data_IF_742739105519
#
_entry.id   IF_742739105519
#
_cell.length_a   1.000
_cell.length_b   1.000
_cell.length_c   1.000
_cell.angle_alpha   90.00
_cell.angle_beta   90.00
_cell.angle_gamma   90.00
#
_symmetry.space_group_name_H-M   'P 1'
#
loop_
_entity.id
_entity.type
_entity.pdbx_description
1 polymer ?
#
# COMPACT_ATOMS: atom_id res chain seq x y z
N UNK A 1 31.38 -15.87 -6.25
CA UNK A 1 30.71 -15.47 -7.60
C UNK A 1 31.81 -15.03 -8.21
N UNK A 2 31.81 -15.69 -9.48
CA UNK A 2 33.57 -15.28 -10.47
C UNK A 2 33.09 -13.61 -10.74
N UNK A 3 33.70 -12.54 -10.91
CA UNK A 3 33.81 -11.55 -10.84
C UNK A 3 33.50 -11.16 -12.64
N UNK A 4 33.01 -10.85 -12.61
CA UNK A 4 32.61 -10.04 -13.93
C UNK A 4 32.97 -9.02 -14.67
N UNK A 5 33.76 -8.88 -15.68
CA UNK A 5 33.63 -6.96 -15.91
C UNK A 5 32.84 -6.69 -16.72
N UNK A 6 32.19 -5.59 -16.18
CA UNK A 6 30.59 -5.23 -16.80
C UNK A 6 31.10 -3.44 -17.74
N UNK A 7 31.88 -4.11 -18.01
CA UNK A 7 32.28 -2.34 -18.97
C UNK A 7 31.64 -2.73 -20.24
N UNK A 8 31.17 -1.75 -21.21
CA UNK A 8 30.41 -1.07 -22.24
C UNK A 8 31.79 -1.48 -23.23
N UNK A 9 31.65 -1.83 -24.98
CA UNK A 9 32.22 -1.99 -25.55
C UNK A 9 32.20 -0.38 -26.76
N UNK A 10 30.96 -0.30 -26.62
CA UNK A 10 30.67 1.26 -27.18
C UNK A 10 29.20 1.84 -26.37
N UNK A 11 29.27 3.23 -26.64
CA UNK A 11 28.41 4.16 -25.99
C UNK A 11 26.87 3.42 -26.05
N UNK A 12 26.01 3.50 -24.82
CA UNK A 12 24.84 2.53 -25.03
C UNK A 12 24.40 1.99 -23.35
N UNK A 13 23.40 1.55 -23.34
CA UNK A 13 23.12 0.57 -22.49
C UNK A 13 23.02 -0.70 -22.44
N UNK A 14 23.62 -1.58 -21.56
CA UNK A 14 23.78 -3.05 -22.05
C UNK A 14 23.11 -3.48 -20.05
N UNK A 15 22.55 -4.75 -20.62
CA UNK A 15 22.33 -5.71 -19.76
C UNK A 15 22.93 -6.92 -19.59
N UNK A 16 23.23 -7.38 -17.66
CA UNK A 16 24.43 -8.15 -17.44
C UNK A 16 23.13 -9.10 -16.51
N UNK A 17 22.99 -10.42 -16.28
CA UNK A 17 21.95 -11.05 -15.53
C UNK A 17 23.01 -12.11 -14.77
N UNK A 18 22.85 -12.34 -13.96
CA UNK A 18 23.29 -13.80 -13.25
C UNK A 18 22.63 -14.80 -12.07
N UNK A 19 22.33 -16.07 -11.91
CA UNK A 19 22.30 -16.69 -11.13
C UNK A 19 22.94 -16.58 -9.57
N UNK A 20 22.40 -16.53 -8.43
CA UNK A 20 23.04 -17.52 -7.39
C UNK A 20 22.40 -17.77 -6.20
N UNK A 21 22.88 -19.03 -5.41
CA UNK A 21 22.02 -19.58 -4.56
C UNK A 21 22.85 -19.14 -3.28
N UNK A 22 21.58 -18.69 -2.35
CA UNK A 22 22.00 -18.73 -0.64
C UNK A 22 21.86 -19.97 -0.07
N UNK A 23 21.97 -19.69 1.02
CA UNK A 23 21.37 -21.25 2.50
C UNK A 23 22.29 -20.48 3.15
N UNK A 24 21.58 -19.71 3.84
CA UNK A 24 21.73 -19.13 5.20
C UNK A 24 21.49 -19.98 6.34
N UNK A 25 22.25 -20.47 7.21
CA UNK A 25 21.56 -20.96 8.62
C UNK A 25 20.45 -20.74 8.95
N UNK A 26 19.60 -21.86 10.05
CA UNK A 26 18.90 -21.20 10.95
C UNK A 26 19.17 -20.70 12.03
N UNK A 27 18.30 -19.67 11.96
CA UNK A 27 18.93 -18.92 13.44
C UNK A 27 19.28 -17.87 12.95
N UNK A 28 20.59 -17.72 12.03
CA UNK A 28 20.72 -16.45 11.58
C UNK A 28 19.59 -15.46 10.87
N UNK A 29 20.10 -13.93 11.33
CA UNK A 29 19.52 -13.17 10.73
C UNK A 29 20.66 -12.58 10.12
N UNK A 30 20.49 -12.19 8.52
CA UNK A 30 21.87 -12.26 7.97
C UNK A 30 21.29 -11.24 7.25
N UNK A 31 21.86 -9.83 6.83
CA UNK A 31 21.80 -8.81 5.77
C UNK A 31 22.59 -8.83 5.01
N UNK A 32 22.53 -8.68 3.79
CA UNK A 32 22.96 -8.60 2.37
C UNK A 32 22.80 -7.24 1.42
N UNK A 33 24.25 -7.38 0.53
CA UNK A 33 24.36 -6.09 0.06
C UNK A 33 25.02 -6.27 -1.35
N UNK A 34 24.36 -5.26 -2.55
CA UNK A 34 25.19 -5.31 -3.40
C UNK A 34 26.64 -4.39 -3.19
N UNK A 35 27.50 -5.04 -3.98
CA UNK A 35 28.87 -4.24 -3.73
C UNK A 35 29.29 -3.88 -5.25
N UNK A 36 29.79 -3.07 -5.62
CA UNK A 36 30.12 -2.40 -6.63
C UNK A 36 31.87 -1.87 -6.76
N UNK A 37 32.43 -2.69 -7.66
CA UNK A 37 33.99 -2.24 -7.77
C UNK A 37 33.90 -1.31 -8.81
N UNK A 38 34.24 -0.21 -8.86
CA UNK A 38 35.21 0.52 -9.76
C UNK A 38 35.56 0.16 -10.51
N UNK A 39 35.74 0.83 -11.91
CA UNK A 39 36.86 0.62 -13.17
C UNK A 39 37.68 1.19 -12.96
N UNK A 40 37.47 2.30 -12.67
CA UNK A 40 38.74 3.55 -12.32
C UNK A 40 39.93 3.48 -11.52
N UNK A 41 40.84 3.83 -11.50
CA UNK A 41 41.86 4.06 -10.02
C UNK A 41 41.13 5.27 -8.91
N UNK A 42 39.86 5.04 -8.62
CA UNK A 42 39.54 5.41 -7.84
C UNK A 42 39.73 7.34 -7.14
N UNK A 43 40.27 8.10 -8.19
CA UNK A 43 40.69 9.51 -8.43
C UNK A 43 39.09 9.92 -8.59
N UNK A 44 38.81 10.44 -7.38
CA UNK A 44 37.79 11.69 -7.14
C UNK A 44 36.48 11.61 -8.45
N UNK A 45 35.45 12.64 -8.52
CA UNK A 45 35.13 12.93 -9.49
C UNK A 45 35.08 13.89 -10.43
N UNK A 46 34.68 13.23 -11.87
CA UNK A 46 35.13 13.59 -13.05
C UNK A 46 37.05 13.58 -13.06
N UNK A 47 37.62 12.72 -12.23
CA UNK A 47 39.48 12.67 -12.83
C UNK A 47 39.77 11.55 -14.05
N UNK A 48 40.64 11.46 -14.53
CA UNK A 48 40.75 10.66 -15.31
C UNK A 48 40.93 9.42 -14.95
N UNK A 49 40.46 8.70 -15.51
CA UNK A 49 40.48 7.11 -15.27
C UNK A 49 38.59 6.66 -13.99
N UNK A 50 38.28 7.78 -14.23
CA UNK A 50 36.65 7.83 -13.71
C UNK A 50 36.06 7.11 -14.46
N UNK A 51 34.87 6.08 -13.37
CA UNK A 51 33.94 5.25 -14.29
C UNK A 51 32.84 6.21 -14.88
N UNK A 52 32.80 6.39 -16.21
CA UNK A 52 32.08 6.94 -16.46
C UNK A 52 30.39 6.42 -17.02
N UNK A 53 29.78 5.66 -15.87
CA UNK A 53 28.98 4.59 -16.15
C UNK A 53 27.93 4.92 -14.73
N UNK A 54 26.53 4.90 -15.21
CA UNK A 54 25.40 4.48 -14.56
C UNK A 54 25.06 3.11 -14.54
N UNK A 55 24.80 2.11 -13.21
CA UNK A 55 24.52 0.90 -12.84
C UNK A 55 23.00 0.98 -12.44
N UNK A 56 22.18 0.43 -13.46
CA UNK A 56 20.98 0.63 -12.76
C UNK A 56 21.23 -1.26 -11.59
N UNK A 57 20.77 -1.68 -10.51
CA UNK A 57 20.69 -2.91 -9.98
C UNK A 57 19.68 -3.26 -9.67
N UNK A 58 19.05 -4.54 -10.03
CA UNK A 58 18.33 -4.97 -9.46
C UNK A 58 17.93 -6.28 -8.96
N UNK A 59 17.65 -7.11 -7.54
CA UNK A 59 17.64 -8.40 -6.92
C UNK A 59 16.52 -8.54 -7.30
N UNK A 60 15.60 -10.02 -7.81
CA UNK A 60 14.43 -10.58 -8.45
C UNK A 60 13.86 -9.79 -8.53
N UNK A 61 14.19 -8.68 -9.85
CA UNK A 61 13.28 -7.65 -10.27
C UNK A 61 12.53 -6.66 -9.34
N UNK A 62 13.80 -6.14 -8.20
CA UNK A 62 13.44 -5.27 -7.06
C UNK A 62 14.75 -4.55 -7.66
N UNK A 63 14.51 -2.87 -7.93
CA UNK A 63 15.55 -1.99 -7.83
C UNK A 63 15.97 -1.82 -6.63
N UNK A 64 17.54 -1.63 -6.29
CA UNK A 64 18.09 -2.39 -4.88
C UNK A 64 18.86 -0.57 -4.81
N UNK A 65 19.20 0.07 -6.04
CA UNK A 65 19.96 1.09 -6.38
C UNK A 65 20.59 1.58 -7.24
N UNK A 66 20.99 2.73 -7.75
CA UNK A 66 21.79 3.35 -8.62
C UNK A 66 23.22 3.57 -8.18
N UNK A 67 24.23 2.64 -8.76
CA UNK A 67 25.50 2.93 -8.92
C UNK A 67 26.07 4.39 -10.03
N UNK A 68 26.84 5.04 -9.57
CA UNK A 68 26.80 6.68 -10.23
C UNK A 68 28.37 6.58 -10.11
N UNK A 69 28.74 6.16 -11.27
CA UNK A 69 30.49 6.16 -11.35
C UNK A 69 31.13 7.45 -11.38
N UNK A 70 30.96 8.25 -11.84
CA UNK A 70 31.41 9.92 -11.89
C UNK A 70 31.11 10.74 -11.02
N UNK A 71 30.32 10.52 -10.01
CA UNK A 71 29.60 11.60 -8.95
C UNK A 71 29.18 11.05 -7.66
N UNK A 72 29.15 9.91 -7.57
CA UNK A 72 29.12 9.33 -6.22
C UNK A 72 30.21 8.52 -5.48
N UNK A 73 30.42 8.70 -3.88
CA UNK A 73 31.23 7.78 -3.12
C UNK A 73 30.63 6.06 -3.07
N UNK A 74 28.78 6.01 -3.49
CA UNK A 74 28.40 4.40 -2.99
C UNK A 74 28.68 3.43 -3.97
N UNK A 75 29.28 2.42 -3.11
CA UNK A 75 29.33 1.22 -4.10
C UNK A 75 28.98 0.47 -3.05
N UNK A 76 28.16 0.47 -1.78
CA UNK A 76 27.31 -0.61 -1.35
C UNK A 76 26.01 0.11 -1.11
N UNK A 77 25.11 -0.96 -1.96
CA UNK A 77 23.38 -0.81 -1.84
C UNK A 77 22.87 -1.99 -1.06
N UNK A 78 22.31 -2.03 0.54
CA UNK A 78 21.76 -2.91 1.52
C UNK A 78 20.36 -3.51 0.33
N UNK A 79 20.27 -4.35 -0.10
CA UNK A 79 19.42 -5.22 -0.24
C UNK A 79 18.14 -5.46 0.78
N UNK A 80 16.86 -5.21 0.84
CA UNK A 80 15.81 -5.01 1.53
C UNK A 80 15.32 -6.85 1.85
N UNK A 81 15.06 -6.78 2.93
CA UNK A 81 15.11 -8.32 3.27
C UNK A 81 13.84 -8.91 2.13
N UNK A 82 13.03 -8.38 2.13
CA UNK A 82 11.45 -9.11 1.11
C UNK A 82 12.42 -9.74 -0.06
N UNK A 83 13.68 -8.52 -0.90
CA UNK A 83 14.06 -8.55 -1.77
C UNK A 83 14.59 -9.95 -2.45
N UNK A 84 15.34 -10.94 -1.16
CA UNK A 84 16.34 -12.09 -1.55
C UNK A 84 15.68 -13.18 -0.73
N UNK A 85 15.99 -13.92 -1.82
CA UNK A 85 15.35 -15.50 -0.68
C UNK A 85 17.29 -15.83 -0.41
N UNK A 86 17.07 -15.97 1.38
CA UNK A 86 17.73 -16.76 1.93
C UNK A 86 18.17 -17.97 1.89
N UNK A 87 17.46 -18.80 1.48
CA UNK A 87 17.32 -20.43 1.14
C UNK A 87 16.85 -20.97 0.05
N UNK A 88 17.68 -19.85 -1.50
CA UNK A 88 17.14 -20.14 -2.46
C UNK A 88 17.94 -19.63 -3.71
N UNK A 89 17.25 -19.54 -4.57
CA UNK A 89 17.93 -19.11 -5.93
C UNK A 89 17.31 -18.04 -5.89
N UNK A 90 18.39 -16.56 -6.32
CA UNK A 90 18.64 -15.48 -6.42
C UNK A 90 18.67 -14.91 -8.49
N UNK A 91 18.67 -14.09 -8.30
CA UNK A 91 18.94 -13.27 -9.63
C UNK A 91 19.20 -11.75 -9.90
N UNK A 92 20.47 -11.48 -10.03
CA UNK A 92 21.14 -10.06 -10.10
C UNK A 92 21.37 -9.57 -11.42
N UNK A 93 20.17 -8.62 -11.64
CA UNK A 93 20.60 -8.28 -13.26
C UNK A 93 20.82 -6.71 -13.08
N UNK A 94 21.61 -6.05 -14.08
CA UNK A 94 22.02 -4.52 -14.17
C UNK A 94 22.16 -4.57 -15.11
N UNK A 95 21.49 -2.85 -15.06
CA UNK A 95 21.70 -2.39 -16.50
C UNK A 95 22.42 -1.02 -16.69
N UNK A 96 23.59 -1.49 -17.34
CA UNK A 96 24.96 -0.53 -17.55
C UNK A 96 25.13 0.55 -18.30
N UNK A 97 24.35 1.47 -17.92
CA UNK A 97 24.64 2.86 -19.37
C UNK A 97 26.32 3.46 -18.92
N UNK A 98 26.27 3.79 -20.22
CA UNK A 98 27.97 4.55 -20.52
C UNK A 98 27.66 5.30 -21.38
N UNK A 99 29.05 6.25 -21.25
CA UNK A 99 28.90 7.63 -22.19
C UNK A 99 30.10 6.73 -23.41
N UNK A 100 31.00 6.24 -22.62
CA UNK A 100 32.11 6.22 -23.67
C UNK A 100 32.62 4.60 -23.29
N UNK A 101 32.98 4.02 -24.23
CA UNK A 101 33.52 2.95 -24.60
C UNK A 101 34.72 2.26 -23.59
N UNK A 102 34.55 1.49 -22.64
CA UNK A 102 35.72 0.94 -22.00
C UNK A 102 34.95 1.02 -20.41
N UNK A 103 33.90 1.76 -20.13
CA UNK A 103 33.31 2.20 -19.22
C UNK A 103 32.57 1.43 -18.38
N UNK A 104 32.21 1.43 -16.80
CA UNK A 104 31.77 0.47 -16.72
C UNK A 104 32.32 -0.43 -15.46
N UNK A 105 31.60 -0.48 -14.63
CA UNK A 105 31.44 -1.72 -13.46
C UNK A 105 33.01 -2.24 -13.47
N UNK A 106 34.03 -2.51 -13.12
CA UNK A 106 34.81 -3.86 -12.83
C UNK A 106 34.38 -4.91 -12.46
N UNK A 107 33.72 -5.04 -11.33
CA UNK A 107 32.91 -6.04 -10.75
C UNK A 107 31.23 -5.67 -9.77
N UNK A 108 30.47 -6.33 -10.25
CA UNK A 108 29.76 -6.59 -8.84
C UNK A 108 29.18 -7.74 -8.37
N UNK A 109 29.01 -7.99 -6.77
CA UNK A 109 28.98 -8.77 -6.15
C UNK A 109 27.75 -8.91 -5.03
N UNK A 110 27.39 -10.44 -4.63
CA UNK A 110 26.80 -10.05 -3.40
C UNK A 110 27.08 -10.63 -2.28
N UNK A 111 27.20 -9.65 -1.59
CA UNK A 111 27.78 -9.89 0.14
C UNK A 111 26.97 -10.02 1.10
N UNK A 112 27.32 -10.85 2.42
CA UNK A 112 26.87 -10.25 3.59
C UNK A 112 27.23 -9.48 4.10
N UNK A 113 26.42 -8.14 4.73
CA UNK A 113 26.97 -7.30 5.61
C UNK A 113 26.71 -7.47 6.64
N UNK A 114 26.05 -7.92 7.54
CA UNK A 114 26.12 -8.66 9.15
C UNK A 114 25.41 -9.23 9.17
N UNK A 115 25.63 -10.52 9.87
CA UNK A 115 25.22 -11.60 10.49
C UNK A 115 24.99 -12.01 12.34
N UNK A 116 23.94 -12.12 12.65
CA UNK A 116 23.70 -12.58 13.92
C UNK A 116 22.90 -13.38 14.40
N UNK A 117 23.65 -14.15 15.02
CA UNK A 117 22.86 -15.57 15.69
C UNK A 117 22.03 -15.29 17.11
N UNK A 118 20.60 -15.82 16.95
CA UNK A 118 19.51 -15.40 18.25
C UNK A 118 19.02 -13.94 18.10
N UNK A 119 17.83 -13.89 17.35
CA UNK A 119 17.24 -12.52 17.08
C UNK A 119 16.72 -11.94 18.46
N UNK A 120 16.91 -10.65 17.87
CA UNK A 120 16.34 -9.90 19.23
C UNK A 120 14.70 -9.31 18.80
N UNK A 121 14.28 -10.26 17.38
CA UNK A 121 12.92 -10.07 16.63
C UNK A 121 12.91 -11.76 16.87
N UNK A 122 12.00 -12.50 17.66
CA UNK A 122 12.11 -14.18 17.36
C UNK A 122 11.83 -14.37 16.21
N UNK A 123 12.56 -15.66 16.09
CA UNK A 123 12.92 -16.70 14.85
C UNK A 123 12.19 -16.36 13.99
N UNK A 124 12.76 -15.29 13.09
CA UNK A 124 12.62 -14.81 11.73
C UNK A 124 12.01 -16.15 10.81
N UNK A 125 12.58 -17.14 11.05
CA UNK A 125 12.50 -18.74 10.45
C UNK A 125 11.66 -19.68 10.48
N UNK A 126 11.03 -19.21 12.37
CA UNK A 126 9.76 -19.24 12.72
C UNK A 126 8.49 -18.36 12.29
N UNK A 127 8.44 -17.59 11.64
CA UNK A 127 7.41 -16.48 10.63
C UNK A 127 7.26 -17.48 9.94
N UNK A 128 5.42 -17.60 10.48
CA UNK A 128 4.78 -18.50 9.91
C UNK A 128 5.00 -18.40 7.98
N UNK A 129 4.88 -19.20 7.27
CA UNK A 129 5.28 -18.51 5.50
C UNK A 129 4.38 -18.02 5.13
N UNK A 130 4.79 -16.54 4.83
CA UNK A 130 3.28 -15.72 4.50
C UNK A 130 2.56 -16.89 3.57
N UNK A 131 1.45 -16.99 4.02
CA UNK A 131 0.25 -17.53 3.63
C UNK A 131 -0.38 -16.50 2.70
N UNK A 132 -0.50 -15.91 2.03
CA UNK A 132 -1.37 -14.56 1.15
C UNK A 132 -2.49 -15.01 2.02
N UNK A 133 -3.00 -14.69 2.64
CA UNK A 133 -4.31 -14.73 3.60
C UNK A 133 -5.28 -14.86 2.18
N UNK A 134 -5.92 -16.00 1.94
CA UNK A 134 -6.81 -15.78 1.35
C UNK A 134 -7.85 -15.12 2.06
N UNK A 135 -8.83 -13.92 1.88
CA UNK A 135 -9.46 -13.36 2.44
C UNK A 135 -10.68 -14.41 3.08
N UNK A 136 -10.33 -14.84 4.11
CA UNK A 136 -11.76 -15.70 4.94
C UNK A 136 -12.96 -14.97 4.29
N UNK A 137 -13.31 -16.30 3.46
CA UNK A 137 -14.76 -16.16 2.86
C UNK A 137 -15.83 -15.61 4.12
N UNK A 138 -16.06 -14.80 4.15
CA UNK A 138 -16.74 -13.67 5.57
C UNK A 138 -17.60 -14.68 6.82
N UNK A 139 -17.23 -15.77 7.28
CA UNK A 139 -17.55 -16.56 8.02
C UNK A 139 -17.30 -16.02 9.45
N UNK A 140 -16.35 -14.96 9.47
CA UNK A 140 -16.10 -13.69 10.55
C UNK A 140 -17.61 -12.62 10.94
N UNK A 141 -18.46 -12.34 11.49
CA UNK A 141 -19.31 -12.14 12.40
C UNK A 141 -18.77 -10.06 12.21
N UNK A 142 -17.75 -10.18 12.12
CA UNK A 142 -17.20 -8.74 12.29
C UNK A 142 -16.33 -8.16 10.73
N UNK A 143 -16.77 -6.84 10.32
CA UNK A 143 -16.21 -7.19 8.96
C UNK A 143 -14.59 -6.28 9.54
N UNK A 144 -14.12 -6.29 7.90
CA UNK A 144 -12.65 -6.24 8.11
C UNK A 144 -12.11 -4.60 7.80
N UNK A 145 -12.42 -3.91 9.05
CA UNK A 145 -12.27 -2.21 8.51
C UNK A 145 -10.81 -2.10 9.07
N UNK A 146 -10.01 -0.99 8.70
CA UNK A 146 -8.97 -0.31 8.78
C UNK A 146 -9.12 0.97 8.25
N UNK A 147 -8.57 1.71 9.68
CA UNK A 147 -8.66 1.43 10.99
C UNK A 147 -9.63 0.64 11.27
N UNK A 148 -10.22 0.22 12.64
CA UNK A 148 -10.73 -0.78 13.56
C UNK A 148 -11.21 0.46 14.07
N UNK A 149 -12.80 0.63 13.81
CA UNK A 149 -13.14 1.82 14.54
C UNK A 149 -13.85 1.30 16.20
N UNK A 150 -13.51 2.50 16.91
CA UNK A 150 -13.65 2.77 18.75
C UNK A 150 -14.85 1.89 19.11
N UNK A 151 -15.92 1.30 18.15
CA UNK A 151 -17.18 0.57 18.77
C UNK A 151 -17.66 -0.06 17.42
N UNK A 152 -17.31 -0.98 17.51
CA UNK A 152 -18.30 -1.91 16.40
C UNK A 152 -18.70 -3.20 17.03
N UNK A 153 -20.46 -3.09 16.51
CA UNK A 153 -21.25 -3.89 16.95
C UNK A 153 -21.63 -4.65 15.46
N UNK A 154 -21.83 -5.89 15.56
CA UNK A 154 -22.34 -6.81 14.18
C UNK A 154 -23.54 -6.78 15.21
N UNK A 155 -25.20 -7.31 14.34
CA UNK A 155 -26.52 -7.55 14.21
C UNK A 155 -26.74 -8.53 13.49
N UNK A 156 -27.59 -9.29 14.28
CA UNK A 156 -27.95 -10.66 13.54
C UNK A 156 -28.78 -10.41 12.38
N UNK A 157 -29.11 -8.98 12.27
CA UNK A 157 -30.07 -8.94 10.82
C UNK A 157 -29.64 -9.23 9.67
N UNK A 158 -30.74 -9.01 8.69
CA UNK A 158 -30.21 -9.28 6.67
C UNK A 158 -29.19 -7.89 6.92
N UNK A 159 -28.37 -7.88 5.74
CA UNK A 159 -27.38 -7.25 5.98
C UNK A 159 -28.26 -6.05 4.86
N UNK A 160 -27.35 -4.98 4.58
CA UNK A 160 -27.88 -4.08 3.44
C UNK A 160 -27.58 -4.43 2.25
N UNK A 161 -28.73 -4.22 1.20
CA UNK A 161 -28.51 -4.73 0.08
C UNK A 161 -28.14 -3.20 -1.00
N UNK A 162 -27.04 -2.72 -1.55
CA UNK A 162 -27.36 -2.24 -2.41
C UNK A 162 -27.75 -2.48 -4.12
N UNK A 163 -28.62 -1.80 -4.50
CA UNK A 163 -29.86 -2.35 -5.63
C UNK A 163 -29.59 -1.00 -6.56
N UNK A 164 -29.89 -1.15 -7.72
CA UNK A 164 -30.14 0.19 -8.88
C UNK A 164 -31.28 1.06 -8.25
N UNK A 165 -32.12 0.68 -7.63
CA UNK A 165 -33.73 1.24 -6.93
C UNK A 165 -32.71 1.83 -5.91
N UNK A 166 -31.54 1.88 -4.88
CA UNK A 166 -31.01 2.64 -3.79
C UNK A 166 -30.82 4.10 -4.09
N UNK A 167 -31.15 4.78 -3.34
CA UNK A 167 -30.98 6.22 -3.41
C UNK A 167 -30.50 6.72 -2.45
N UNK A 168 -29.43 7.49 -2.23
CA UNK A 168 -28.52 8.64 -1.47
C UNK A 168 -29.26 9.83 -0.85
N UNK A 169 -29.66 9.86 0.37
CA UNK A 169 -30.11 10.99 1.17
C UNK A 169 -29.10 12.20 1.57
N UNK A 170 -29.16 13.16 1.05
CA UNK A 170 -27.98 14.11 1.77
C UNK A 170 -29.09 15.52 1.95
N UNK A 171 -28.59 16.80 2.68
CA UNK A 171 -28.92 18.00 2.31
C UNK A 171 -27.47 19.02 2.74
N UNK A 172 -27.49 20.08 1.92
CA UNK A 172 -26.42 21.03 3.21
C UNK A 172 -25.60 20.71 2.82
N UNK A 173 -24.69 20.55 4.71
CA UNK A 173 -23.24 20.12 4.12
C UNK A 173 -23.10 18.34 3.77
N UNK A 174 -24.23 17.72 3.85
CA UNK A 174 -23.82 16.36 3.70
C UNK A 174 -23.30 16.03 2.16
N UNK A 175 -23.95 17.35 1.42
CA UNK A 175 -23.86 17.12 0.14
C UNK A 175 -22.59 16.52 -0.96
N UNK A 176 -21.52 17.11 -0.05
CA UNK A 176 -20.50 16.53 -0.87
C UNK A 176 -20.05 15.39 -0.62
N UNK A 177 -20.08 14.60 0.59
CA UNK A 177 -19.74 13.57 0.58
C UNK A 177 -20.77 12.56 0.18
N UNK A 178 -21.90 12.91 -0.16
CA UNK A 178 -22.99 12.39 -1.18
C UNK A 178 -22.24 12.18 -2.47
N UNK A 179 -21.72 13.03 -3.23
CA UNK A 179 -21.62 13.16 -3.96
C UNK A 179 -20.65 11.82 -4.05
N UNK A 180 -19.33 12.16 -3.63
CA UNK A 180 -17.78 11.32 -3.55
C UNK A 180 -18.24 9.94 -3.45
N UNK A 181 -19.39 9.61 -2.25
CA UNK A 181 -19.98 8.43 -2.21
C UNK A 181 -20.72 7.70 -3.70
N UNK A 182 -21.23 8.75 -3.99
CA UNK A 182 -22.08 8.07 -5.24
C UNK A 182 -21.18 8.18 -6.48
N UNK A 183 -20.05 8.60 -6.87
CA UNK A 183 -19.17 8.31 -7.82
C UNK A 183 -18.43 7.41 -7.48
N UNK A 184 -18.06 6.80 -6.66
CA UNK A 184 -17.32 5.15 -5.90
C UNK A 184 -18.57 4.55 -6.71
N UNK A 185 -19.05 4.35 -6.09
CA UNK A 185 -20.49 3.06 -6.01
C UNK A 185 -20.73 3.02 -7.77
N UNK A 186 -21.34 4.82 -8.13
CA UNK A 186 -21.75 4.33 -9.53
C UNK A 186 -20.94 3.76 -10.20
N UNK A 187 -19.30 4.25 -10.04
CA UNK A 187 -18.06 3.71 -10.98
C UNK A 187 -18.17 2.18 -11.27
N UNK A 188 -17.96 1.58 -9.84
CA UNK A 188 -18.24 -0.21 -9.56
C UNK A 188 -19.70 -0.79 -10.03
N UNK A 189 -20.65 -0.18 -9.46
CA UNK A 189 -21.86 -0.88 -10.22
C UNK A 189 -22.58 -0.93 -10.77
N UNK A 190 -22.55 0.62 -11.50
CA UNK A 190 -23.36 0.86 -12.58
C UNK A 190 -24.92 1.07 -12.61
N UNK A 191 -25.00 1.06 -11.24
CA UNK A 191 -26.11 1.72 -10.67
C UNK A 191 -26.35 3.60 -10.34
N UNK A 192 -27.33 4.07 -10.68
CA UNK A 192 -27.89 5.20 -10.56
C UNK A 192 -27.43 6.14 -10.04
N UNK A 193 -28.12 5.21 -8.29
CA UNK A 193 -27.73 5.85 -6.88
C UNK A 193 -28.29 7.54 -6.90
N UNK A 194 -29.41 7.69 -7.35
CA UNK A 194 -29.56 9.44 -7.24
C UNK A 194 -29.49 9.76 -5.51
N UNK A 195 -29.02 11.41 -5.82
CA UNK A 195 -29.23 12.35 -4.84
C UNK A 195 -30.26 12.82 -4.57
N UNK A 196 -30.83 12.32 -3.67
CA UNK A 196 -32.43 13.14 -3.17
C UNK A 196 -32.07 13.83 -2.14
N UNK A 197 -33.32 14.31 -1.52
CA UNK A 197 -33.32 15.24 -0.10
C UNK A 197 -34.41 14.72 0.71
N UNK A 198 -34.82 13.07 0.13
CA UNK A 198 -35.59 12.82 1.14
C UNK A 198 -35.83 11.34 0.75
N UNK A 199 -35.87 10.39 1.82
CA UNK A 199 -35.83 8.63 1.38
C UNK A 199 -37.09 8.28 1.35
N UNK A 200 -38.38 9.45 1.78
CA UNK A 200 -39.28 8.82 1.86
C UNK A 200 -40.12 7.54 0.27
N UNK A 201 -40.70 6.68 0.59
CA UNK A 201 -40.75 6.21 -0.57
C UNK A 201 -40.11 5.30 -1.09
N UNK A 202 -38.49 5.23 -0.64
CA UNK A 202 -37.93 4.17 -1.25
C UNK A 202 -37.56 3.07 -0.34
N UNK A 203 -37.23 1.93 -0.03
CA UNK A 203 -37.16 0.72 0.09
C UNK A 203 -35.75 0.28 0.35
N UNK A 204 -34.79 1.25 -0.17
CA UNK A 204 -33.10 1.02 0.23
C UNK A 204 -32.62 2.52 0.21
N UNK A 205 -32.50 2.73 0.97
CA UNK A 205 -32.12 4.10 1.31
C UNK A 205 -30.15 4.19 2.02
N UNK A 206 -29.25 5.34 1.43
CA UNK A 206 -28.31 5.71 2.24
C UNK A 206 -28.09 7.17 2.56
N UNK A 207 -28.69 7.00 4.19
CA UNK A 207 -28.90 8.67 4.64
C UNK A 207 -27.49 8.99 4.95
N UNK A 208 -27.22 10.12 4.56
CA UNK A 208 -25.95 10.77 5.27
C UNK A 208 -26.63 12.53 5.89
N UNK A 209 -26.01 13.10 7.16
CA UNK A 209 -26.48 13.70 7.30
C UNK A 209 -25.66 14.26 8.78
N UNK A 210 -25.08 15.60 8.25
CA UNK A 210 -24.53 16.63 9.49
C UNK A 210 -25.70 17.05 10.14
N UNK A 211 -25.12 17.10 11.43
CA UNK A 211 -25.82 17.57 12.69
C UNK A 211 -24.95 18.24 13.47
N UNK A 212 -25.11 19.68 13.87
CA UNK A 212 -24.01 20.18 14.92
C UNK A 212 -24.92 20.76 16.56
N UNK A 213 -25.83 19.39 16.13
CA UNK A 213 -26.26 19.39 17.58
C UNK A 213 -26.31 18.45 18.15
N UNK A 214 -25.79 17.19 17.48
CA UNK A 214 -26.13 15.99 17.80
C UNK A 214 -24.61 15.39 19.16
N UNK A 215 -24.48 15.02 19.86
CA UNK A 215 -23.16 14.12 20.07
C UNK A 215 -23.18 12.53 19.90
N UNK A 216 -22.14 12.13 19.72
CA UNK A 216 -21.30 10.75 19.17
C UNK A 216 -20.58 10.38 19.88
N UNK A 217 -21.46 9.26 20.67
CA UNK A 217 -20.72 8.70 22.18
C UNK A 217 -20.10 9.65 22.93
N UNK A 218 -19.05 9.42 23.31
CA UNK A 218 -18.08 9.80 24.70
C UNK A 218 -17.24 10.73 24.19
N UNK A 219 -16.73 10.24 22.93
CA UNK A 219 -15.31 11.33 22.62
C UNK A 219 -15.05 12.39 22.30
N UNK A 220 -13.91 13.05 22.81
CA UNK A 220 -13.36 14.49 23.31
C UNK A 220 -13.61 14.92 21.71
N UNK A 221 -13.11 14.45 20.45
CA UNK A 221 -12.97 14.82 18.93
C UNK A 221 -14.02 14.51 18.66
N UNK A 222 -15.03 15.58 18.97
CA UNK A 222 -16.58 15.46 18.14
C UNK A 222 -16.65 15.96 17.05
N UNK A 223 -15.59 16.64 16.36
CA UNK A 223 -15.60 17.06 15.10
C UNK A 223 -15.22 16.37 13.78
N UNK A 224 -15.02 14.93 14.46
CA UNK A 224 -14.31 13.91 13.31
C UNK A 224 -15.00 12.47 13.63
N UNK A 225 -16.20 12.76 15.00
CA UNK A 225 -16.74 11.68 15.35
C UNK A 225 -17.98 11.19 14.07
N UNK A 226 -18.24 9.92 14.27
CA UNK A 226 -19.39 9.79 13.65
C UNK A 226 -20.29 8.22 13.93
N UNK A 227 -21.49 7.96 13.77
CA UNK A 227 -22.40 6.69 13.68
C UNK A 227 -22.37 6.81 12.77
N UNK A 228 -22.56 5.01 12.46
CA UNK A 228 -23.11 4.45 11.15
C UNK A 228 -23.85 3.30 11.58
N UNK A 229 -25.04 3.03 11.11
CA UNK A 229 -25.74 1.93 11.35
C UNK A 229 -26.37 1.72 9.77
N UNK A 230 -25.78 0.37 9.70
CA UNK A 230 -26.26 -0.38 8.45
C UNK A 230 -27.28 -1.32 8.89
N UNK A 231 -28.13 -1.54 8.09
CA UNK A 231 -29.32 -2.52 8.27
C UNK A 231 -30.30 -3.13 6.81
N UNK A 232 -30.82 -4.27 6.86
CA UNK A 232 -32.00 -4.26 5.53
C UNK A 232 -32.50 -3.07 4.95
N UNK A 233 -32.29 -2.89 4.06
CA UNK A 233 -32.82 -1.71 3.18
C UNK A 233 -32.14 -0.11 3.67
N UNK A 234 -31.51 0.02 4.62
CA UNK A 234 -31.27 1.36 5.39
C UNK A 234 -29.63 1.35 5.73
N UNK A 235 -29.06 2.45 5.40
CA UNK A 235 -27.73 2.26 5.87
C UNK A 235 -27.72 4.01 6.05
N UNK A 236 -27.54 4.22 7.91
CA UNK A 236 -27.73 5.59 8.37
C UNK A 236 -26.19 6.27 8.66
N UNK A 237 -25.52 7.29 7.89
CA UNK A 237 -24.29 8.05 8.49
C UNK A 237 -24.87 9.27 9.50
N UNK A 238 -24.71 9.64 10.53
CA UNK A 238 -24.33 10.87 11.20
C UNK A 238 -23.39 11.16 11.72
N UNK A 239 -22.91 12.88 11.73
CA UNK A 239 -21.91 13.09 12.27
C UNK A 239 -22.34 14.77 12.52
N UNK A 240 -21.50 14.92 13.28
CA UNK A 240 -21.16 16.65 13.65
C UNK A 240 -20.75 17.70 12.85
N UNK A 241 -19.71 17.23 11.88
CA UNK A 241 -19.74 17.85 10.74
C UNK A 241 -19.73 17.34 9.61
N UNK A 242 -19.41 17.82 8.97
CA UNK A 242 -19.12 17.62 7.20
C UNK A 242 -17.56 16.53 7.47
N UNK A 243 -16.48 16.51 8.25
CA UNK A 243 -15.05 15.81 8.16
C UNK A 243 -15.30 14.56 8.66
N UNK A 244 -16.33 14.67 10.30
CA UNK A 244 -16.50 13.46 10.58
C UNK A 244 -17.78 12.67 9.71
N UNK A 245 -18.65 13.25 8.78
CA UNK A 245 -19.33 12.02 7.43
C UNK A 245 -18.82 11.88 6.88
N UNK A 246 -17.40 12.83 6.30
CA UNK A 246 -16.63 12.12 5.41
C UNK A 246 -15.99 10.87 5.87
N UNK A 247 -15.23 10.83 7.26
CA UNK A 247 -14.70 9.51 7.84
C UNK A 247 -15.66 8.41 7.57
N UNK A 248 -16.65 8.70 8.35
CA UNK A 248 -18.30 7.56 7.95
C UNK A 248 -18.53 6.91 6.34
N UNK A 249 -18.19 8.26 5.50
CA UNK A 249 -18.31 7.49 4.01
C UNK A 249 -16.90 6.92 4.00
N UNK A 250 -16.04 6.70 4.35
CA UNK A 250 -14.56 5.97 4.11
C UNK A 250 -15.57 4.61 4.92
N UNK A 251 -15.86 4.62 5.93
CA UNK A 251 -16.35 3.14 6.41
C UNK A 251 -17.35 2.44 5.67
N UNK A 252 -18.39 3.18 5.15
CA UNK A 252 -19.16 2.70 4.27
C UNK A 252 -18.69 1.73 3.08
N UNK A 253 -17.60 2.44 2.45
CA UNK A 253 -17.10 1.80 1.41
C UNK A 253 -16.57 0.53 1.62
N UNK A 254 -15.50 0.28 2.92
CA UNK A 254 -15.12 -0.79 3.23
C UNK A 254 -16.15 -1.88 3.79
N UNK A 255 -17.21 -1.49 4.46
CA UNK A 255 -18.30 -2.51 4.33
C UNK A 255 -19.07 -2.91 3.40
N UNK A 256 -18.52 -2.54 2.19
CA UNK A 256 -18.77 -3.68 0.90
C UNK A 256 -17.36 -4.56 0.77
N UNK A 257 -17.81 -5.32 -0.07
CA UNK A 257 -17.03 -5.99 -0.94
C UNK A 257 -15.60 -4.94 -1.23
N UNK A 258 -14.36 -5.69 -1.43
CA UNK A 258 -13.27 -5.06 -2.21
C UNK A 258 -14.01 -4.39 -3.46
N UNK A 259 -14.25 -5.05 -4.00
CA UNK A 259 -14.41 -4.67 -5.67
C UNK A 259 -15.09 -3.69 -5.88
N UNK A 260 -16.04 -2.99 -4.89
CA UNK A 260 -16.46 -1.73 -4.73
C UNK A 260 -15.82 -0.64 -5.06
N UNK A 261 -14.49 -0.61 -5.26
CA UNK A 261 -13.10 0.25 -5.66
C UNK A 261 -12.95 0.20 -7.11
N UNK A 262 -13.75 -1.20 -8.24
CA UNK A 262 -13.48 -1.07 -9.25
C UNK A 262 -13.69 -0.19 -10.11
N UNK A 263 -13.19 0.30 -11.15
CA UNK A 263 -13.19 1.35 -11.73
C UNK A 263 -13.83 1.06 -12.86
N UNK A 264 -14.68 -0.05 -12.98
CA UNK A 264 -15.58 -0.45 -14.23
C UNK A 264 -16.58 -1.11 -13.52
N UNK A 265 -17.94 -1.15 -14.12
CA UNK A 265 -19.14 -1.74 -13.48
C UNK A 265 -18.53 -3.39 -13.14
N UNK A 266 -19.20 -4.13 -12.22
CA UNK A 266 -19.06 -5.36 -12.13
C UNK A 266 -20.10 -5.94 -11.76
N UNK A 267 -20.53 -7.44 -12.23
CA UNK A 267 -21.67 -8.45 -12.50
C UNK A 267 -21.57 -8.52 -11.19
N UNK A 268 -21.82 -8.33 -9.52
CA UNK A 268 -22.18 -8.84 -8.66
C UNK A 268 -23.70 -8.45 -7.68
N UNK A 269 -23.33 -9.14 -6.29
CA UNK A 269 -24.47 -9.09 -5.58
C UNK A 269 -23.34 -8.01 -4.47
N UNK A 270 -24.10 -6.89 -4.07
CA UNK A 270 -23.54 -5.43 -3.30
C UNK A 270 -23.96 -5.68 -1.73
N UNK A 271 -23.72 -5.73 -1.11
CA UNK A 271 -23.83 -6.11 0.29
C UNK A 271 -23.28 -6.12 1.41
N UNK A 272 -23.64 -4.86 2.47
CA UNK A 272 -22.51 -4.70 3.40
C UNK A 272 -23.64 -5.38 4.96
N UNK A 273 -23.00 -5.69 5.68
CA UNK A 273 -22.73 -6.22 6.84
C UNK A 273 -23.94 -5.56 8.06
N UNK A 274 -24.81 -6.18 8.74
CA UNK A 274 -25.53 -5.21 9.72
C UNK A 274 -24.87 -5.05 10.77
N UNK A 275 -24.39 -3.92 11.07
CA UNK A 275 -23.88 -3.46 12.11
C UNK A 275 -23.75 -2.10 12.88
N UNK A 276 -23.39 -1.58 13.67
CA UNK A 276 -23.75 -0.44 14.63
C UNK A 276 -22.46 -0.44 14.73
N UNK A 277 -21.73 1.19 14.53
CA UNK A 277 -20.62 1.72 14.49
C UNK A 277 -20.73 3.33 14.95
N UNK A 278 -19.84 3.06 15.98
CA UNK A 278 -19.51 4.91 16.74
C UNK A 278 -18.09 4.85 16.67
N UNK A 279 -17.34 5.86 16.14
CA UNK A 279 -16.04 5.76 15.76
C UNK A 279 -15.70 8.02 15.54
N UNK A 280 -14.25 7.82 16.29
CA UNK A 280 -13.69 9.22 16.27
C UNK A 280 -12.19 8.88 16.36
N UNK A 281 -11.43 9.40 15.59
CA UNK A 281 -9.90 9.62 15.31
C UNK A 281 -9.03 9.26 16.96
N UNK A 282 -8.34 8.46 17.23
CA UNK A 282 -7.80 8.42 18.51
C UNK A 282 -6.66 9.68 18.60
N UNK A 283 -5.79 9.60 17.64
CA UNK A 283 -5.07 11.06 17.34
C UNK A 283 -5.06 12.23 17.22
N UNK A 284 -5.21 13.43 17.70
CA UNK A 284 -5.02 15.10 17.09
C UNK A 284 -4.41 15.41 16.38
N UNK A 285 -2.87 14.42 16.02
CA UNK A 285 -2.18 14.45 15.39
C UNK A 285 -1.89 13.51 14.25
N UNK A 286 -2.44 13.61 13.11
CA UNK A 286 -2.35 12.48 11.68
C UNK A 286 -1.49 13.10 10.82
N UNK A 287 -0.39 12.76 9.79
CA UNK A 287 0.08 13.12 9.13
C UNK A 287 0.74 12.04 8.37
N UNK A 288 1.26 12.14 7.04
CA UNK A 288 2.16 11.68 6.19
C UNK A 288 3.24 12.83 5.56
N UNK A 289 4.68 12.07 5.40
CA UNK A 289 5.48 12.64 5.11
C UNK A 289 5.61 11.98 4.17
N UNK A 290 5.66 12.63 2.83
CA UNK A 290 6.33 12.48 1.68
C UNK A 290 8.06 13.04 1.10
N UNK A 291 8.78 12.36 0.76
CA UNK A 291 9.82 13.25 0.22
C UNK A 291 10.09 12.75 -1.15
N UNK A 292 9.73 14.06 -1.69
CA UNK A 292 9.86 14.28 -3.37
C UNK A 292 11.10 14.01 -3.85
N UNK A 293 12.29 14.62 -2.98
CA UNK A 293 13.60 14.74 -3.68
C UNK A 293 14.67 13.58 -3.83
N UNK A 294 13.48 12.59 -3.89
CA UNK A 294 14.51 11.19 -4.38
C UNK A 294 13.54 10.33 -5.28
N UNK A 295 13.13 11.06 -6.11
CA UNK A 295 12.76 10.78 -7.25
C UNK A 295 11.78 9.63 -7.39
N UNK A 296 10.48 10.13 -8.55
CA UNK A 296 9.70 9.20 -8.78
C UNK A 296 9.94 8.78 -10.21
#
# INVERSE_FOLDING_TARGET
TAATTMTVDHPGIRWYRSTFNLSVPTGQDTTFQVVVKPSGNGKGPGGVGADHSQATLFVNGWNTGVYVGDVGPQTRFVIPAGFINLHGSNTIAVAVAAKEAGSGPASITVEPTHSVTGSLVGDLNKAPAYSPRTPDPATGTVPSLVPLPASLKTDSGAPFALKDSTVIVAKGQASESAKFLATILRRSTGFPLPIVSSGSGHNSVISLTVDPHTRIGTYTRQEEAYSLVSRAGSMTARAVTSHGLFDAVQTIRQLFPPLIESTRPMMRSWTAPAVTITDAPRFSYRSVQLDPARSF
#
